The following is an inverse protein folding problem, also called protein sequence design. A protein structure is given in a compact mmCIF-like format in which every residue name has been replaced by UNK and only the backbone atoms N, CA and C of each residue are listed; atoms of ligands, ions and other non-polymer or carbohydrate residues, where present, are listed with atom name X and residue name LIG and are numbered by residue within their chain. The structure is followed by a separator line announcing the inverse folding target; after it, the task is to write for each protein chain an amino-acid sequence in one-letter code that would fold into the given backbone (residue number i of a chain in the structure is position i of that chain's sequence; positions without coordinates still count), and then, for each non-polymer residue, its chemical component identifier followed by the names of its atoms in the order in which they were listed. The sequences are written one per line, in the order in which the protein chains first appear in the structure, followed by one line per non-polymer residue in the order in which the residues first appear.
data_IF_179202482336
#
_entry.id   IF_179202482336
#
_cell.length_a   1.000
_cell.length_b   1.000
_cell.length_c   1.000
_cell.angle_alpha   90.00
_cell.angle_beta   90.00
_cell.angle_gamma   90.00
#
_symmetry.space_group_name_H-M   'P 1'
#
loop_
_entity.id
_entity.type
_entity.pdbx_description
1 polymer ?
#
# COMPACT_ATOMS: atom_id res chain seq x y z
N UNK A 1 13.20 70.87 3.51
CA UNK A 1 13.74 69.84 3.02
C UNK A 1 13.45 67.87 3.58
N UNK A 2 11.86 68.07 2.95
CA UNK A 2 11.56 66.74 3.59
C UNK A 2 10.95 65.73 2.43
N UNK A 3 10.73 66.39 1.12
CA UNK A 3 10.16 65.50 -0.58
C UNK A 3 11.56 64.18 -0.65
N UNK A 4 12.12 64.29 -0.54
CA UNK A 4 13.31 63.40 -1.53
C UNK A 4 13.29 62.21 -0.53
N UNK A 5 13.25 61.91 0.77
CA UNK A 5 13.41 60.65 1.21
C UNK A 5 12.07 59.40 1.09
N UNK A 6 10.97 59.64 1.02
CA UNK A 6 9.70 59.07 0.42
C UNK A 6 9.54 58.17 -1.06
N UNK A 7 10.58 59.29 -2.26
CA UNK A 7 10.51 58.44 -3.06
C UNK A 7 11.74 57.17 -3.21
N UNK A 8 12.33 57.50 -2.85
CA UNK A 8 13.77 56.25 -2.71
C UNK A 8 13.06 55.16 -1.79
N UNK A 9 12.24 55.03 -0.96
CA UNK A 9 11.81 53.94 -0.17
C UNK A 9 10.62 52.65 -0.80
N UNK A 10 10.14 53.77 -1.55
CA UNK A 10 8.80 53.27 -2.63
C UNK A 10 9.27 52.62 -3.51
N UNK A 11 10.31 52.88 -4.42
CA UNK A 11 11.16 52.49 -5.49
C UNK A 11 11.98 51.05 -5.17
N UNK A 12 12.83 51.20 -3.81
CA UNK A 12 13.31 49.90 -3.12
C UNK A 12 12.02 48.93 -2.92
N UNK A 13 11.34 49.04 -2.16
CA UNK A 13 9.83 47.78 -2.51
C UNK A 13 9.72 47.88 -3.38
N UNK A 14 9.38 48.41 -4.49
CA UNK A 14 8.68 47.90 -5.39
C UNK A 14 9.76 47.08 -6.62
N UNK A 15 11.02 47.52 -6.40
CA UNK A 15 12.16 46.85 -7.05
C UNK A 15 12.40 45.17 -6.53
N UNK A 16 12.25 45.30 -5.05
CA UNK A 16 12.47 43.94 -4.20
C UNK A 16 11.02 43.16 -4.65
N UNK A 17 9.57 43.57 -4.78
CA UNK A 17 8.68 42.92 -4.84
C UNK A 17 8.66 42.42 -6.72
N UNK A 18 9.07 42.93 -7.65
CA UNK A 18 9.72 42.47 -8.78
C UNK A 18 10.25 41.39 -8.88
N UNK A 19 11.49 41.50 -8.15
CA UNK A 19 13.04 40.35 -7.96
C UNK A 19 12.22 39.06 -7.18
N UNK A 20 11.52 39.25 -6.33
CA UNK A 20 10.31 37.96 -5.92
C UNK A 20 9.72 38.39 -6.28
N UNK A 21 9.08 38.45 -7.57
CA UNK A 21 7.65 37.78 -8.22
C UNK A 21 8.49 37.10 -9.43
N UNK A 22 9.76 37.50 -10.27
CA UNK A 22 10.39 37.53 -11.10
C UNK A 22 11.59 35.83 -10.46
N UNK A 23 11.91 35.71 -9.31
CA UNK A 23 12.28 34.60 -9.02
C UNK A 23 10.87 33.42 -8.48
N UNK A 24 9.76 33.60 -8.31
CA UNK A 24 8.77 32.88 -8.47
C UNK A 24 8.27 32.07 -9.39
N UNK A 25 8.18 33.44 -10.47
CA UNK A 25 7.82 32.70 -11.86
C UNK A 25 9.14 31.50 -12.64
N UNK A 26 10.16 32.05 -12.00
CA UNK A 26 11.30 31.30 -12.50
C UNK A 26 11.22 29.68 -12.09
N UNK A 27 10.93 29.48 -10.74
CA UNK A 27 10.52 28.70 -10.00
C UNK A 27 9.54 27.52 -10.37
N UNK A 28 8.19 28.19 -10.97
CA UNK A 28 7.18 27.77 -11.39
C UNK A 28 7.27 27.10 -12.78
N UNK A 29 8.30 27.86 -14.04
CA UNK A 29 8.57 27.42 -14.90
C UNK A 29 9.61 26.14 -14.68
N UNK A 30 10.76 26.27 -14.02
CA UNK A 30 11.52 25.33 -14.12
C UNK A 30 10.88 24.17 -13.01
N UNK A 31 10.31 24.70 -12.60
CA UNK A 31 8.94 23.07 -11.77
C UNK A 31 8.37 22.37 -12.80
N UNK A 32 7.78 23.24 -13.55
CA UNK A 32 6.87 22.91 -15.07
C UNK A 32 7.99 21.74 -15.73
N UNK A 33 8.98 22.43 -16.31
CA UNK A 33 10.32 21.91 -17.06
C UNK A 33 10.34 20.65 -16.54
N UNK A 34 10.70 20.70 -14.74
CA UNK A 34 11.07 19.16 -14.32
C UNK A 34 10.08 18.30 -14.45
N UNK A 35 8.61 18.34 -14.37
CA UNK A 35 7.70 17.85 -14.82
C UNK A 35 7.27 17.02 -15.93
N UNK A 36 7.99 18.18 -17.06
CA UNK A 36 8.00 17.38 -18.34
C UNK A 36 8.98 16.40 -18.40
N UNK A 37 10.06 16.56 -17.80
CA UNK A 37 11.22 15.38 -18.19
C UNK A 37 10.50 14.44 -17.56
N UNK A 38 10.00 14.47 -16.54
CA UNK A 38 9.32 12.82 -15.26
C UNK A 38 8.59 12.38 -16.40
N UNK A 39 7.77 13.25 -16.99
CA UNK A 39 6.48 12.52 -17.48
C UNK A 39 7.23 12.02 -19.01
N UNK A 40 8.09 12.84 -19.59
CA UNK A 40 8.68 11.56 -20.82
C UNK A 40 9.68 10.68 -20.32
N UNK A 41 10.62 10.38 -19.13
CA UNK A 41 11.10 9.13 -18.46
C UNK A 41 9.87 8.51 -18.16
N UNK A 42 8.92 8.75 -17.58
CA UNK A 42 7.50 7.55 -17.33
C UNK A 42 7.01 7.08 -18.66
N UNK A 43 7.02 8.27 -19.70
CA UNK A 43 6.24 7.43 -20.78
C UNK A 43 7.57 6.23 -21.87
N UNK A 44 8.59 6.50 -21.65
CA UNK A 44 10.12 5.98 -22.21
C UNK A 44 9.73 4.58 -20.97
N UNK A 45 9.94 4.95 -20.12
CA UNK A 45 9.71 3.74 -19.06
C UNK A 45 8.66 2.54 -19.35
N UNK A 46 7.56 3.37 -19.47
CA UNK A 46 6.19 2.37 -19.94
C UNK A 46 6.70 1.80 -21.88
N UNK A 47 7.13 2.63 -22.66
CA UNK A 47 7.37 2.19 -23.76
C UNK A 47 8.06 1.04 -23.87
N UNK A 48 9.77 1.36 -23.34
CA UNK A 48 10.36 0.07 -22.94
C UNK A 48 9.86 -0.85 -22.55
N UNK A 49 8.93 -1.10 -21.51
CA UNK A 49 8.22 -1.90 -20.55
C UNK A 49 6.92 -2.46 -21.28
N UNK A 50 6.48 -2.00 -22.25
CA UNK A 50 5.66 -2.19 -23.14
C UNK A 50 5.39 -3.72 -23.31
N UNK A 51 6.35 -4.50 -24.07
CA UNK A 51 6.05 -5.51 -24.65
C UNK A 51 5.92 -6.75 -23.14
N UNK A 52 6.23 -6.64 -22.04
CA UNK A 52 6.06 -6.88 -20.51
C UNK A 52 4.93 -7.02 -20.79
N UNK A 53 4.05 -5.66 -20.60
CA UNK A 53 2.98 -5.38 -19.55
C UNK A 53 1.72 -6.06 -20.90
N UNK A 54 1.97 -5.90 -21.92
CA UNK A 54 1.31 -6.77 -22.78
C UNK A 54 1.07 -7.97 -22.89
N UNK A 55 1.99 -9.11 -22.20
CA UNK A 55 2.34 -10.09 -21.88
C UNK A 55 1.17 -10.81 -20.38
N UNK A 56 1.89 -9.74 -19.65
CA UNK A 56 0.95 -9.67 -18.74
C UNK A 56 -0.71 -9.67 -18.19
N UNK A 57 -0.95 -8.22 -19.52
CA UNK A 57 -1.87 -7.84 -19.64
C UNK A 57 -2.86 -9.14 -20.48
N UNK A 58 -2.43 -9.85 -21.22
CA UNK A 58 -2.55 -10.57 -21.94
C UNK A 58 -3.01 -12.13 -21.01
N UNK A 59 -1.93 -12.30 -20.49
CA UNK A 59 -2.22 -13.20 -19.11
C UNK A 59 -3.64 -12.95 -18.22
N UNK A 60 -3.54 -11.56 -17.80
CA UNK A 60 -4.61 -11.09 -17.00
C UNK A 60 -5.97 -11.31 -17.65
N UNK A 61 -6.35 -10.93 -19.21
CA UNK A 61 -7.38 -11.28 -19.19
C UNK A 61 -8.02 -12.29 -19.92
N UNK A 62 -7.29 -13.53 -20.27
CA UNK A 62 -6.78 -14.52 -20.80
C UNK A 62 -7.04 -16.21 -20.15
N UNK A 63 -6.55 -15.90 -18.63
CA UNK A 63 -5.59 -16.52 -17.76
C UNK A 63 -7.00 -17.04 -17.05
N UNK A 64 -8.05 -18.27 -17.08
CA UNK A 64 -9.37 -18.18 -16.38
C UNK A 64 -9.32 -18.55 -14.88
N UNK A 65 -7.74 -18.58 -14.79
CA UNK A 65 -7.77 -18.78 -12.81
C UNK A 65 -8.13 -17.21 -12.03
N UNK A 66 -8.00 -16.39 -13.15
CA UNK A 66 -8.32 -14.73 -12.95
C UNK A 66 -9.58 -14.80 -12.84
N UNK A 67 -10.05 -14.35 -11.55
CA UNK A 67 -11.59 -13.66 -11.58
C UNK A 67 -11.36 -12.74 -11.34
N UNK A 68 -11.71 -11.77 -12.16
CA UNK A 68 -11.92 -9.82 -12.20
C UNK A 68 -13.17 -9.05 -11.47
N UNK A 69 -13.04 -8.39 -10.81
CA UNK A 69 -14.38 -7.22 -10.60
C UNK A 69 -14.88 -7.97 -9.64
N UNK A 70 -14.48 -9.05 -8.97
CA UNK A 70 -15.29 -9.48 -7.68
C UNK A 70 -15.96 -8.06 -7.32
N UNK A 71 -17.22 -7.87 -6.43
CA UNK A 71 -17.53 -6.93 -5.72
C UNK A 71 -17.31 -7.43 -4.10
N UNK A 72 -16.44 -6.47 -3.19
CA UNK A 72 -16.75 -6.46 -1.83
C UNK A 72 -17.18 -5.44 -1.20
N UNK A 73 -17.71 -4.44 -1.43
CA UNK A 73 -18.60 -3.28 -0.81
C UNK A 73 -19.19 -2.75 -1.45
N UNK A 74 -19.96 -1.58 -1.12
CA UNK A 74 -21.07 -0.83 -1.87
C UNK A 74 -20.85 0.25 -2.97
N UNK A 75 -19.51 0.75 -2.74
CA UNK A 75 -18.63 2.05 -3.45
C UNK A 75 -18.04 1.49 -5.27
N UNK A 76 -18.55 1.82 -5.87
CA UNK A 76 -18.27 1.42 -7.34
C UNK A 76 -16.52 1.20 -7.53
N UNK A 77 -15.54 1.63 -6.70
CA UNK A 77 -14.28 1.21 -6.70
C UNK A 77 -13.68 0.16 -5.57
N UNK A 78 -14.96 -0.48 -4.69
CA UNK A 78 -14.75 -1.88 -4.02
C UNK A 78 -15.47 -2.68 -4.64
N UNK A 79 -13.89 -3.34 -5.46
CA UNK A 79 -13.77 -4.37 -6.30
C UNK A 79 -12.43 -4.84 -6.37
N UNK A 80 -12.27 -5.94 -6.38
CA UNK A 80 -10.83 -7.06 -6.34
C UNK A 80 -10.89 -8.11 -7.01
N UNK A 81 -9.98 -8.21 -7.79
CA UNK A 81 -9.60 -9.63 -8.63
C UNK A 81 -8.36 -10.73 -7.92
N UNK A 82 -9.62 -11.88 -8.26
CA UNK A 82 -8.88 -12.86 -7.61
C UNK A 82 -8.12 -13.73 -8.45
N UNK A 83 -7.05 -14.33 -7.88
CA UNK A 83 -5.53 -14.90 -8.87
C UNK A 83 -6.31 -16.52 -8.08
N UNK A 84 -6.50 -17.41 -8.76
CA UNK A 84 -6.47 -18.90 -7.87
C UNK A 84 -5.72 -19.81 -8.22
N UNK A 85 -4.74 -20.60 -7.29
CA UNK A 85 -4.43 -21.58 -7.97
C UNK A 85 -5.27 -22.64 -8.27
N UNK A 86 -4.22 -23.64 -9.75
CA UNK A 86 -5.37 -24.71 -9.60
C UNK A 86 -6.24 -25.50 -8.08
N UNK A 87 -7.28 -25.69 -8.72
CA UNK A 87 -8.26 -26.94 -7.34
C UNK A 87 -8.69 -25.99 -6.56
N UNK A 88 -8.68 -24.07 -7.22
CA UNK A 88 -9.42 -23.42 -6.44
C UNK A 88 -10.21 -22.61 -7.42
N UNK A 89 -11.65 -22.33 -7.07
CA UNK A 89 -12.29 -21.57 -7.69
C UNK A 89 -13.36 -20.71 -7.09
N UNK A 90 -14.15 -20.02 -7.66
CA UNK A 90 -14.74 -18.72 -6.99
C UNK A 90 -16.27 -18.63 -7.86
N UNK A 91 -17.30 -19.00 -6.91
CA UNK A 91 -18.58 -19.43 -7.70
C UNK A 91 -19.55 -18.22 -7.49
N UNK A 92 -18.85 -17.37 -7.27
CA UNK A 92 -19.96 -16.06 -7.18
C UNK A 92 -20.86 -15.85 -5.76
N UNK A 93 -21.51 -14.71 -5.29
CA UNK A 93 -22.01 -14.40 -4.02
C UNK A 93 -22.96 -15.16 -3.91
N UNK A 94 -23.72 -16.17 -3.95
CA UNK A 94 -25.06 -17.28 -4.20
C UNK A 94 -24.95 -18.03 -3.50
N UNK A 95 -23.71 -18.63 -2.73
CA UNK A 95 -23.63 -19.71 -2.52
C UNK A 95 -23.43 -20.04 -1.04
N UNK A 96 -24.45 -19.41 -0.17
CA UNK A 96 -24.24 -19.43 1.14
C UNK A 96 -25.76 -19.87 1.44
N UNK A 97 -25.90 -21.28 1.18
CA UNK A 97 -26.88 -22.69 1.62
C UNK A 97 -26.01 -23.71 1.84
N UNK A 98 -27.16 -24.22 2.48
CA UNK A 98 -25.92 -25.84 2.87
C UNK A 98 -25.53 -26.06 1.90
N UNK A 99 -25.32 -26.18 1.02
CA UNK A 99 -24.13 -27.17 -0.08
C UNK A 99 -22.77 -25.95 0.04
N UNK A 100 -22.73 -25.19 0.24
CA UNK A 100 -21.69 -25.09 0.62
C UNK A 100 -20.69 -25.53 1.86
N UNK A 101 -21.69 -25.54 2.52
CA UNK A 101 -20.81 -26.51 3.85
C UNK A 101 -20.09 -27.44 2.89
N UNK A 102 -21.06 -28.48 2.42
CA UNK A 102 -20.40 -29.34 1.89
C UNK A 102 -19.00 -29.49 1.69
N UNK A 103 -18.91 -28.24 0.25
CA UNK A 103 -18.18 -28.05 -0.90
C UNK A 103 -16.37 -27.15 -0.04
N UNK A 104 -17.15 -26.65 1.43
CA UNK A 104 -15.90 -25.85 2.36
C UNK A 104 -15.14 -27.27 2.91
N UNK A 105 -15.60 -28.45 3.35
CA UNK A 105 -15.16 -29.65 3.43
C UNK A 105 -14.40 -30.14 2.58
N UNK A 106 -14.65 -30.08 2.05
CA UNK A 106 -13.77 -30.79 0.12
C UNK A 106 -12.67 -29.75 0.43
N UNK A 107 -12.81 -28.59 -0.12
CA UNK A 107 -11.53 -27.85 -0.17
C UNK A 107 -10.72 -27.76 0.88
N UNK A 108 -11.10 -27.76 2.00
CA UNK A 108 -10.51 -27.46 3.70
C UNK A 108 -9.09 -28.92 3.15
N UNK A 109 -9.38 -29.75 2.64
CA UNK A 109 -8.07 -30.59 2.20
C UNK A 109 -6.68 -29.87 1.48
N UNK A 110 -6.95 -28.61 1.27
CA UNK A 110 -5.62 -27.64 0.64
C UNK A 110 -6.02 -26.58 1.33
N UNK A 111 -5.26 -26.97 2.23
CA UNK A 111 -4.72 -25.50 3.14
C UNK A 111 -4.24 -24.44 2.85
N UNK A 112 -4.74 -23.95 1.61
CA UNK A 112 -4.00 -22.65 0.95
C UNK A 112 -3.44 -21.20 1.82
N UNK A 113 -2.96 -20.40 1.62
CA UNK A 113 -2.28 -19.46 2.26
C UNK A 113 -3.10 -18.77 1.37
N UNK A 114 -3.76 -17.11 1.95
CA UNK A 114 -4.63 -16.24 1.19
C UNK A 114 -3.74 -15.11 1.29
N UNK A 115 -3.74 -14.59 0.33
CA UNK A 115 -3.00 -13.05 0.71
C UNK A 115 -3.85 -11.89 -0.36
N UNK A 116 -4.01 -11.23 0.97
CA UNK A 116 -4.88 -9.74 0.81
C UNK A 116 -3.89 -8.83 0.12
N UNK A 117 -3.75 -8.56 -1.28
CA UNK A 117 -2.93 -7.59 -1.99
C UNK A 117 -3.92 -6.00 -2.13
N UNK A 118 -2.36 -5.11 -1.29
CA UNK A 118 -2.76 -3.78 -1.47
C UNK A 118 -1.81 -2.99 -2.19
N UNK A 119 -2.30 -2.36 -3.61
CA UNK A 119 -1.79 -1.54 -4.56
C UNK A 119 -1.25 -0.65 -4.05
N UNK A 120 -0.08 0.63 -4.32
CA UNK A 120 -0.03 1.63 -4.49
C UNK A 120 -0.19 2.56 -5.17
N UNK A 121 0.33 3.59 -5.55
CA UNK A 121 -0.35 4.63 -6.19
C UNK A 121 -0.36 6.27 -5.44
N UNK A 122 0.67 6.36 -4.98
CA UNK A 122 0.49 7.62 -4.36
C UNK A 122 -1.00 8.07 -3.85
N UNK A 123 -1.80 7.19 -3.80
CA UNK A 123 -3.45 7.49 -2.99
C UNK A 123 -4.30 8.38 -4.14
N UNK A 124 -3.45 8.27 -5.39
CA UNK A 124 -4.25 9.07 -6.60
C UNK A 124 -4.93 8.09 -7.84
N UNK A 125 -3.87 7.31 -7.74
CA UNK A 125 -3.62 6.36 -9.42
C UNK A 125 -3.49 4.96 -9.06
N UNK A 126 -3.98 4.59 -7.67
CA UNK A 126 -4.33 2.96 -7.43
C UNK A 126 -5.14 2.44 -7.96
N UNK A 127 -4.57 1.14 -8.98
CA UNK A 127 -5.26 0.15 -9.35
C UNK A 127 -5.52 -1.20 -9.07
N UNK A 128 -6.34 -1.84 -8.83
CA UNK A 128 -6.26 -3.31 -8.66
C UNK A 128 -5.34 -4.34 -9.82
N UNK A 129 -5.68 -4.45 -10.84
CA UNK A 129 -5.01 -4.56 -11.79
C UNK A 129 -3.49 -4.55 -11.90
N UNK A 130 -2.17 -3.54 -11.17
CA UNK A 130 -1.12 -3.05 -11.20
C UNK A 130 -0.10 -4.64 -10.12
N UNK A 131 -1.58 -4.80 -9.45
CA UNK A 131 -0.92 -6.10 -8.38
C UNK A 131 -0.35 -7.69 -9.38
N UNK A 132 -1.26 -7.60 -10.45
CA UNK A 132 -1.16 -8.48 -11.09
C UNK A 132 0.08 -9.37 -11.56
N UNK A 133 1.17 -8.75 -11.98
CA UNK A 133 2.16 -9.39 -12.04
C UNK A 133 2.80 -10.43 -11.01
N UNK A 134 2.54 -9.64 -9.60
CA UNK A 134 3.28 -9.91 -8.12
C UNK A 134 2.21 -11.33 -7.95
N UNK A 135 0.78 -10.91 -8.47
CA UNK A 135 -0.31 -11.81 -7.69
C UNK A 135 -0.12 -12.90 -8.71
N UNK A 136 0.43 -12.94 -10.21
CA UNK A 136 0.25 -14.33 -10.63
C UNK A 136 1.44 -15.00 -10.16
N UNK A 137 2.45 -14.12 -9.92
CA UNK A 137 3.82 -15.25 -9.67
C UNK A 137 3.51 -16.10 -8.25
N UNK A 138 3.05 -14.96 -7.00
CA UNK A 138 2.14 -15.46 -5.98
C UNK A 138 1.25 -16.72 -6.04
N UNK A 139 0.57 -16.45 -6.98
CA UNK A 139 -0.42 -17.49 -7.56
C UNK A 139 0.45 -19.00 -8.09
N UNK A 140 0.93 -18.69 -9.26
CA UNK A 140 2.09 -20.33 -9.79
C UNK A 140 2.52 -20.55 -8.45
N UNK A 141 2.94 -20.16 -7.00
CA UNK A 141 3.55 -20.87 -6.02
C UNK A 141 2.32 -21.43 -5.00
N UNK A 142 0.78 -21.44 -5.67
CA UNK A 142 0.12 -21.97 -4.91
C UNK A 142 -0.54 -20.98 -3.74
N UNK A 143 -0.21 -19.94 -3.69
CA UNK A 143 -0.96 -19.19 -2.97
C UNK A 143 -2.43 -18.17 -3.53
N UNK A 144 -3.50 -17.95 -2.77
CA UNK A 144 -4.87 -17.25 -3.97
C UNK A 144 -4.25 -16.25 -3.26
N UNK A 145 -4.37 -14.98 -4.17
CA UNK A 145 -3.99 -13.71 -3.72
C UNK A 145 -5.37 -13.16 -4.38
N UNK A 146 -5.83 -11.89 -3.60
CA UNK A 146 -7.21 -11.21 -3.80
C UNK A 146 -6.37 -9.50 -3.99
N UNK A 147 -6.03 -9.45 -5.07
CA UNK A 147 -5.38 -7.51 -5.18
C UNK A 147 -6.72 -6.88 -5.04
N UNK A 148 -6.99 -5.63 -4.47
CA UNK A 148 -7.70 -5.15 -3.55
C UNK A 148 -7.52 -3.54 -4.49
N UNK A 149 -8.76 -2.98 -5.21
CA UNK A 149 -9.65 -2.07 -5.29
C UNK A 149 -9.43 -1.06 -4.23
N UNK A 150 -9.46 0.24 -4.31
CA UNK A 150 -9.97 1.60 -3.44
C UNK A 150 -10.45 2.96 -3.66
N UNK A 151 -11.14 3.78 -3.29
CA UNK A 151 -11.20 4.70 -4.07
C UNK A 151 -9.65 5.81 -3.64
N UNK A 152 -9.64 6.45 -5.21
CA UNK A 152 -8.22 6.73 -4.82
C UNK A 152 -8.56 8.71 -4.35
N UNK A 153 -8.21 9.51 -3.96
CA UNK A 153 -8.51 11.17 -4.26
C UNK A 153 -8.79 11.38 -5.72
N UNK A 154 -9.69 12.48 -6.12
CA UNK A 154 -10.05 13.26 -5.25
C UNK A 154 -11.84 11.94 -4.54
N UNK A 155 -11.60 11.00 -5.31
CA UNK A 155 -13.20 10.15 -4.99
C UNK A 155 -13.73 9.79 -3.63
N UNK A 156 -12.32 9.75 -2.80
CA UNK A 156 -12.10 9.63 -1.11
C UNK A 156 -10.65 9.95 -0.84
N UNK A 157 -10.50 9.78 0.90
CA UNK A 157 -9.57 10.84 1.63
C UNK A 157 -9.16 9.32 2.25
N UNK A 158 -7.85 9.18 2.80
CA UNK A 158 -7.06 8.72 3.63
C UNK A 158 -8.09 7.59 4.31
N UNK A 159 -8.62 8.61 4.90
CA UNK A 159 -9.74 7.49 6.10
C UNK A 159 -10.50 6.63 5.08
N UNK A 160 -11.68 7.30 3.88
CA UNK A 160 -12.15 7.02 3.47
C UNK A 160 -11.45 5.11 2.59
N UNK A 161 -10.31 5.54 1.96
CA UNK A 161 -9.39 4.44 1.19
C UNK A 161 -9.02 3.75 2.78
N UNK A 162 -8.44 4.26 3.68
CA UNK A 162 -8.48 3.16 4.95
C UNK A 162 -9.64 1.93 5.61
N UNK A 163 -10.80 2.48 5.19
CA UNK A 163 -11.89 2.01 5.31
C UNK A 163 -11.95 0.49 4.25
N UNK A 164 -12.40 1.33 3.32
CA UNK A 164 -11.90 0.30 1.66
C UNK A 164 -11.69 -1.05 2.12
N UNK A 165 -10.23 -0.57 2.58
CA UNK A 165 -9.21 -1.73 2.52
C UNK A 165 -9.73 -2.56 3.95
N UNK A 166 -10.08 -1.99 4.67
CA UNK A 166 -10.47 -2.85 5.98
C UNK A 166 -11.76 -3.68 5.60
N UNK A 167 -12.54 -3.13 4.36
CA UNK A 167 -13.64 -3.71 4.15
C UNK A 167 -13.26 -5.15 3.68
N UNK A 168 -12.75 -4.68 2.65
CA UNK A 168 -11.98 -5.89 1.69
C UNK A 168 -11.10 -6.99 2.13
N UNK A 169 -10.15 -6.73 3.30
CA UNK A 169 -9.73 -7.74 4.16
C UNK A 169 -10.84 -8.35 5.21
N UNK A 170 -11.91 -7.95 5.75
CA UNK A 170 -12.80 -9.00 6.18
C UNK A 170 -13.38 -8.99 4.87
N UNK A 171 -13.68 -9.34 3.84
CA UNK A 171 -14.35 -9.93 2.82
C UNK A 171 -14.04 -11.26 2.13
N UNK A 172 -12.41 -10.87 1.98
CA UNK A 172 -11.42 -12.06 1.80
C UNK A 172 -11.73 -12.93 2.97
N UNK A 173 -11.52 -12.28 4.13
CA UNK A 173 -11.00 -13.50 5.07
C UNK A 173 -12.43 -14.55 5.79
N UNK A 174 -13.45 -13.99 5.59
CA UNK A 174 -15.06 -14.55 5.32
C UNK A 174 -15.03 -15.43 4.61
N UNK A 175 -14.46 -14.70 3.49
CA UNK A 175 -14.63 -16.18 2.56
C UNK A 175 -13.26 -17.00 2.23
N UNK A 176 -12.31 -16.87 3.10
CA UNK A 176 -11.34 -17.39 2.20
C UNK A 176 -11.26 -19.28 2.26
N UNK A 177 -12.12 -19.75 3.65
CA UNK A 177 -12.56 -21.49 3.05
C UNK A 177 -12.88 -21.53 1.69
N UNK A 178 -14.04 -20.93 1.45
CA UNK A 178 -15.28 -20.92 -0.18
C UNK A 178 -14.10 -20.86 -1.14
N UNK A 179 -13.00 -20.05 -1.13
CA UNK A 179 -11.88 -20.11 -2.06
C UNK A 179 -10.84 -21.05 -2.30
N UNK A 180 -11.22 -21.68 -1.24
CA UNK A 180 -10.14 -22.90 -1.21
C UNK A 180 -8.44 -22.58 -0.38
N UNK A 181 -9.01 -21.64 0.33
CA UNK A 181 -7.69 -21.41 1.34
C UNK A 181 -7.94 -21.66 2.82
N UNK A 182 -7.41 -21.43 3.76
CA UNK A 182 -7.09 -21.60 5.51
C UNK A 182 -7.44 -20.17 5.85
N UNK A 183 -8.48 -19.70 6.50
CA UNK A 183 -9.04 -18.80 7.25
C UNK A 183 -7.94 -18.30 8.45
N UNK A 184 -7.23 -19.25 8.77
CA UNK A 184 -6.08 -19.23 9.63
C UNK A 184 -4.74 -18.66 9.07
N UNK A 185 -5.10 -18.39 7.88
CA UNK A 185 -3.53 -18.24 7.13
C UNK A 185 -4.33 -17.14 5.86
N UNK A 186 -4.62 -16.40 6.42
CA UNK A 186 -4.82 -14.88 5.76
C UNK A 186 -3.44 -13.71 5.88
N UNK A 187 -2.48 -13.46 5.11
CA UNK A 187 -1.83 -12.47 4.78
C UNK A 187 -2.58 -11.01 3.98
N UNK A 188 -1.98 -9.78 4.76
CA UNK A 188 -2.22 -8.75 4.12
C UNK A 188 -0.75 -8.17 3.66
N UNK A 189 -0.28 -7.81 2.14
CA UNK A 189 0.69 -7.32 1.91
C UNK A 189 0.34 -5.91 0.67
N UNK A 190 1.18 -4.52 1.14
CA UNK A 190 0.39 -3.80 0.91
C UNK A 190 1.74 -3.08 0.49
N UNK A 191 1.92 -2.57 -0.62
CA UNK A 191 3.02 -1.80 -1.47
C UNK A 191 2.73 -0.44 -1.35
N UNK A 192 3.68 0.79 -1.37
CA UNK A 192 3.51 2.05 -1.20
C UNK A 192 2.63 2.35 -0.25
N UNK A 193 1.91 3.54 -0.91
CA UNK A 193 0.51 3.84 -0.20
C UNK A 193 -0.30 2.61 0.21
N UNK A 194 -0.07 1.59 -0.47
CA UNK A 194 -1.11 0.81 -0.74
C UNK A 194 -0.82 -0.37 0.83
N UNK A 195 0.77 0.08 1.51
CA UNK A 195 1.46 -0.30 2.68
C UNK A 195 0.92 0.81 3.96
N UNK A 196 1.35 1.60 3.93
CA UNK A 196 0.27 2.79 4.64
C UNK A 196 -0.99 2.77 4.51
N UNK A 197 -1.63 2.54 3.86
CA UNK A 197 -3.63 2.03 3.99
C UNK A 197 -3.66 0.55 4.79
N UNK A 198 -3.04 -0.11 4.28
CA UNK A 198 -3.01 -1.75 5.03
C UNK A 198 -2.71 -1.20 6.52
N UNK A 199 -1.28 -1.01 6.87
CA UNK A 199 -1.44 -0.37 8.15
C UNK A 199 -1.98 0.26 8.87
N UNK A 200 -2.73 1.29 8.17
CA UNK A 200 -3.40 2.42 9.22
C UNK A 200 -5.03 1.23 8.88
N UNK A 201 -5.18 0.91 7.91
CA UNK A 201 -6.59 -0.21 8.28
C UNK A 201 -6.59 -1.03 9.61
N UNK A 202 -5.84 -2.01 9.91
CA UNK A 202 -5.16 -2.86 11.09
C UNK A 202 -4.98 -1.72 11.83
N UNK A 203 -4.44 -0.87 12.15
CA UNK A 203 -4.51 -0.27 13.07
C UNK A 203 -6.00 0.17 13.18
N UNK A 204 -6.91 1.12 13.13
CA UNK A 204 -8.23 1.61 13.06
C UNK A 204 -9.21 0.31 13.17
N UNK A 205 -9.28 -0.47 12.83
CA UNK A 205 -9.39 -1.63 13.32
C UNK A 205 -9.49 -2.33 14.98
N UNK A 206 -8.07 -2.40 14.96
CA UNK A 206 -7.70 -2.18 16.88
C UNK A 206 -8.26 -1.05 17.29
N UNK A 207 -8.12 0.11 17.06
CA UNK A 207 -9.10 1.25 17.70
C UNK A 207 -10.46 0.95 17.69
N UNK A 208 -11.23 0.54 17.10
CA UNK A 208 -12.45 0.48 17.03
C UNK A 208 -13.11 -0.85 17.68
N UNK A 209 -12.34 -1.72 17.93
CA UNK A 209 -12.19 -3.19 18.34
C UNK A 209 -12.57 -2.59 19.58
N UNK A 210 -11.58 -1.69 20.22
CA UNK A 210 -11.64 -1.38 21.99
C UNK A 210 -12.10 -0.35 22.47
N UNK A 211 -12.98 0.56 21.14
CA UNK A 211 -13.57 1.33 21.84
C UNK A 211 -15.49 0.65 21.83
N UNK A 212 -15.47 -0.17 21.09
CA UNK A 212 -17.04 -1.42 21.31
C UNK A 212 -16.52 -2.43 23.07
N UNK A 213 -15.41 -2.28 23.41
CA UNK A 213 -15.44 -3.25 24.34
C UNK A 213 -15.52 -2.48 25.79
N UNK A 214 -14.99 -0.87 25.59
CA UNK A 214 -15.17 -0.39 26.85
C UNK A 214 -16.75 0.48 26.83
N UNK A 215 -17.25 0.53 25.57
CA UNK A 215 -18.33 0.90 25.90
C UNK A 215 -19.86 0.16 26.55
N UNK A 216 -19.38 -1.01 26.02
CA UNK A 216 -20.35 -2.07 26.47
C UNK A 216 -21.73 -2.24 26.32
N UNK A 217 -21.93 -1.64 25.28
CA UNK A 217 -23.45 -1.72 24.29
C UNK A 217 -22.84 -1.37 22.91
N UNK A 218 -23.53 -1.88 21.58
CA UNK A 218 -23.32 -1.47 20.49
C UNK A 218 -24.13 -0.19 20.42
N UNK A 219 -23.16 0.96 20.15
CA UNK A 219 -23.65 2.08 19.51
C UNK A 219 -22.95 2.72 18.50
N UNK A 220 -23.93 2.22 17.84
CA UNK A 220 -24.01 2.87 16.28
C UNK A 220 -24.18 4.17 16.25
N UNK A 221 -23.31 4.60 16.84
CA UNK A 221 -22.54 6.31 16.37
C UNK A 221 -22.40 6.47 14.90
N UNK A 222 -23.12 6.63 14.27
CA UNK A 222 -23.51 7.09 12.66
C UNK A 222 -22.30 8.78 12.72
N UNK A 223 -21.14 8.77 12.47
CA UNK A 223 -20.77 9.78 12.24
C UNK A 223 -19.25 10.09 12.23
N UNK A 224 -18.60 9.09 11.80
CA UNK A 224 -17.28 9.32 11.23
C UNK A 224 -17.43 8.35 9.66
N UNK A 225 -17.49 9.00 9.02
CA UNK A 225 -17.10 8.76 7.55
C UNK A 225 -16.07 7.43 7.47
N UNK A 226 -16.27 6.27 6.85
CA UNK A 226 -14.84 5.42 6.78
C UNK A 226 -14.73 4.64 8.24
N UNK A 227 -15.74 4.48 9.43
CA UNK A 227 -15.68 3.52 10.13
C UNK A 227 -15.49 1.66 9.44
N UNK A 228 -14.52 1.08 9.70
CA UNK A 228 -15.16 -0.08 9.11
C UNK A 228 -16.30 -0.71 9.33
N UNK A 229 -16.68 -1.86 8.76
CA UNK A 229 -17.68 -2.43 9.25
C UNK A 229 -17.98 -3.01 10.51
N UNK A 230 -19.20 -2.70 11.41
CA UNK A 230 -18.78 -4.02 12.77
C UNK A 230 -18.60 -4.74 13.06
N UNK A 231 -17.94 -5.57 14.02
CA UNK A 231 -18.24 -7.00 13.56
C UNK A 231 -17.03 -8.09 12.67
N UNK A 232 -16.63 -7.50 11.75
CA UNK A 232 -16.50 -7.95 10.40
C UNK A 232 -14.98 -8.83 10.31
N UNK A 233 -13.65 -8.42 11.46
CA UNK A 233 -12.63 -9.08 11.79
C UNK A 233 -12.09 -8.61 12.43
N UNK A 234 -10.61 -9.10 13.20
CA UNK A 234 -10.11 -8.79 13.90
C UNK A 234 -7.93 -8.93 13.59
N UNK A 235 -7.56 -7.34 13.74
CA UNK A 235 -5.69 -7.76 13.24
C UNK A 235 -5.09 -9.19 14.02
N UNK A 236 -5.31 -9.11 15.13
CA UNK A 236 -4.64 -10.82 15.45
C UNK A 236 -5.41 -11.83 15.13
N UNK A 237 -6.57 -11.96 14.13
CA UNK A 237 -6.85 -13.17 12.90
C UNK A 237 -6.36 -13.97 12.00
N UNK A 238 -5.73 -12.30 11.40
CA UNK A 238 -4.69 -12.22 10.14
C UNK A 238 -2.79 -13.27 10.52
N UNK A 239 -2.91 -13.87 9.67
CA UNK A 239 -1.19 -14.61 9.97
C UNK A 239 -0.07 -13.65 9.59
N UNK A 240 -0.22 -12.62 8.82
CA UNK A 240 0.79 -11.92 8.71
C UNK A 240 0.33 -10.78 7.99
N UNK A 241 1.17 -9.46 8.65
CA UNK A 241 1.31 -8.18 7.16
C UNK A 241 2.60 -8.18 6.80
N UNK A 242 2.62 -8.06 5.69
CA UNK A 242 4.03 -7.62 5.29
C UNK A 242 3.91 -5.72 4.40
N UNK A 243 4.85 -5.29 4.87
CA UNK A 243 4.75 -3.70 3.76
C UNK A 243 5.64 -3.65 3.05
N UNK A 244 5.86 -3.20 1.33
CA UNK A 244 6.62 -3.42 0.75
C UNK A 244 6.63 -1.68 0.27
N UNK A 245 8.04 -0.78 0.63
CA UNK A 245 8.10 0.50 0.19
C UNK A 245 6.96 1.28 1.12
N UNK A 246 7.02 0.98 2.21
CA UNK A 246 5.63 1.71 3.02
C UNK A 246 5.71 3.42 2.50
N UNK A 247 4.89 4.10 3.48
CA UNK A 247 4.74 5.16 3.86
C UNK A 247 4.28 5.43 5.48
N UNK A 248 4.85 5.21 6.29
CA UNK A 248 4.31 5.25 7.90
C UNK A 248 4.63 6.68 8.89
N UNK A 249 4.87 7.57 8.42
CA UNK A 249 4.94 8.47 9.27
C UNK A 249 4.49 9.69 8.43
N UNK A 250 3.17 9.78 7.83
CA UNK A 250 2.93 11.38 7.52
C UNK A 250 2.78 12.34 8.23
N UNK A 251 3.18 12.16 9.49
CA UNK A 251 2.55 13.22 10.24
C UNK A 251 4.47 14.12 10.64
N UNK A 252 5.04 13.81 9.96
CA UNK A 252 6.41 14.14 10.03
C UNK A 252 6.76 14.55 9.18
N UNK A 253 7.06 16.22 9.55
CA UNK A 253 7.05 17.15 8.39
C UNK A 253 8.39 17.29 7.76
N UNK A 254 9.17 16.53 7.79
CA UNK A 254 10.33 15.87 6.51
C UNK A 254 10.21 14.83 5.55
N UNK A 255 8.86 14.21 5.85
CA UNK A 255 8.18 13.58 4.87
C UNK A 255 7.20 14.26 4.37
N UNK A 256 6.51 15.21 4.19
CA UNK A 256 6.01 16.19 3.67
C UNK A 256 6.86 16.85 2.85
N UNK A 257 7.75 17.44 3.02
CA UNK A 257 8.40 18.09 2.42
C UNK A 257 9.31 17.75 1.47
N UNK A 258 9.82 16.20 1.50
CA UNK A 258 10.00 15.42 0.85
C UNK A 258 9.23 14.79 -0.39
N UNK A 259 7.92 14.65 -0.09
CA UNK A 259 6.79 14.75 -1.11
C UNK A 259 6.50 15.69 -2.19
N UNK A 260 7.14 16.99 -1.42
CA UNK A 260 6.65 18.34 -2.45
C UNK A 260 7.51 18.43 -3.38
N UNK A 261 8.54 18.30 -2.71
CA UNK A 261 10.48 18.55 -3.68
C UNK A 261 9.61 17.40 -4.26
N UNK A 262 9.61 16.07 -4.43
CA UNK A 262 8.87 14.79 -5.38
C UNK A 262 8.42 15.09 -6.38
N UNK A 263 6.99 16.21 -6.15
CA UNK A 263 6.65 16.57 -7.09
C UNK A 263 5.18 16.47 -6.46
N UNK A 264 4.52 15.21 -5.27
CA UNK A 264 3.13 15.63 -4.51
C UNK A 264 2.67 16.92 -4.59
N UNK A 265 2.24 17.65 -4.64
CA UNK A 265 2.41 18.93 -4.02
C UNK A 265 2.02 19.19 -2.71
N UNK A 266 2.41 19.91 -1.47
CA UNK A 266 1.80 19.85 -0.15
C UNK A 266 0.08 19.93 -0.19
N UNK A 267 -0.30 20.82 -0.36
CA UNK A 267 -2.25 21.12 -0.57
C UNK A 267 -2.46 19.65 -1.14
N UNK A 268 -2.06 19.04 -1.74
CA UNK A 268 -2.43 17.82 -2.73
C UNK A 268 -2.33 16.89 -1.67
N UNK A 269 -1.29 16.81 -0.64
CA UNK A 269 -1.11 15.74 0.13
C UNK A 269 -1.74 15.83 1.18
N UNK A 270 -1.92 17.20 2.02
CA UNK A 270 -2.60 17.43 2.75
C UNK A 270 -4.21 17.51 2.83
N UNK A 271 -4.91 17.59 1.40
CA UNK A 271 -6.39 17.19 1.39
C UNK A 271 -6.28 15.52 1.52
N UNK A 272 -5.53 14.86 0.94
CA UNK A 272 -5.51 13.55 1.41
C UNK A 272 -5.66 12.58 2.58
N UNK A 273 -4.83 13.61 3.11
CA UNK A 273 -4.58 13.50 4.83
C UNK A 273 -5.65 13.53 5.21
N UNK A 274 -6.47 14.53 4.59
CA UNK A 274 -7.88 15.18 5.94
C UNK A 274 -7.50 16.45 6.05
N UNK A 275 -5.88 16.72 6.28
CA UNK A 275 -5.77 18.02 6.58
C UNK A 275 -6.43 19.53 6.34
N UNK A 276 -7.32 19.54 5.25
CA UNK A 276 -7.89 20.29 4.04
C UNK A 276 -6.48 20.84 3.17
N UNK A 277 -6.41 21.72 2.07
CA UNK A 277 -5.75 21.97 1.15
C UNK A 277 -4.74 22.95 1.65
N UNK A 278 -4.98 23.59 2.67
CA UNK A 278 -4.18 24.54 2.96
C UNK A 278 -3.46 24.52 4.57
N UNK A 279 -3.87 22.89 4.78
CA UNK A 279 -2.85 22.54 5.82
C UNK A 279 -3.98 22.79 7.39
N UNK A 280 -4.93 23.71 7.72
CA UNK A 280 -5.31 24.06 8.77
C UNK A 280 -5.59 23.48 9.75
N UNK A 281 -5.81 21.82 9.45
CA UNK A 281 -6.08 20.62 10.24
C UNK A 281 -4.58 20.21 10.64
N UNK A 282 -3.74 20.36 9.81
CA UNK A 282 -2.55 19.17 9.96
C UNK A 282 -2.37 18.52 11.22
N UNK A 283 -2.43 19.85 12.19
CA UNK A 283 -1.71 19.14 13.30
C UNK A 283 -2.60 17.94 13.86
N UNK A 284 -4.09 18.28 13.60
CA UNK A 284 -5.22 17.02 13.73
C UNK A 284 -4.85 16.12 13.39
N UNK A 285 -5.04 15.91 11.69
CA UNK A 285 -5.50 14.87 10.66
C UNK A 285 -3.61 14.44 10.69
N UNK A 286 -2.87 14.84 10.77
CA UNK A 286 -1.82 14.26 10.06
C UNK A 286 -1.52 12.89 10.97
N UNK A 287 -1.40 12.91 12.24
CA UNK A 287 -1.28 12.06 13.27
C UNK A 287 -2.14 11.19 13.14
N UNK A 288 -3.84 11.35 12.86
CA UNK A 288 -4.65 10.26 12.95
C UNK A 288 -4.36 9.05 11.36
N UNK A 289 -3.60 9.69 10.79
CA UNK A 289 -3.40 9.05 9.44
C UNK A 289 -2.06 8.59 9.71
N UNK A 290 -1.06 8.98 10.38
CA UNK A 290 0.22 8.11 10.68
C UNK A 290 -0.15 6.85 11.58
N UNK A 291 0.45 5.79 10.84
CA UNK A 291 0.96 4.72 11.32
C UNK A 291 1.55 4.78 12.95
N UNK A 292 2.47 5.23 12.63
CA UNK A 292 3.76 5.79 13.47
C UNK A 292 3.00 6.16 15.03
N UNK A 293 2.11 7.44 14.68
CA UNK A 293 1.53 8.47 15.45
C UNK A 293 1.10 7.49 15.94
N UNK A 294 -0.04 6.72 15.82
CA UNK A 294 -1.45 6.17 16.54
C UNK A 294 -0.49 4.89 17.16
N UNK A 295 0.61 3.88 16.43
CA UNK A 295 1.32 3.47 17.21
C UNK A 295 1.76 3.87 18.52
N UNK A 296 2.58 5.02 18.73
CA UNK A 296 3.07 5.90 19.62
C UNK A 296 1.85 6.22 20.78
N UNK A 297 0.69 6.43 20.08
CA UNK A 297 -0.47 6.23 20.92
C UNK A 297 -0.78 5.96 21.88
N UNK A 298 -0.79 4.19 21.13
CA UNK A 298 -1.36 2.81 21.86
C UNK A 298 0.02 2.35 23.10
N UNK A 299 1.48 3.07 22.59
CA UNK A 299 2.39 2.57 23.67
C UNK A 299 1.99 3.64 25.22
N UNK A 300 1.87 5.03 24.83
CA UNK A 300 1.63 5.48 26.09
C UNK A 300 0.17 5.85 26.78
N UNK A 301 -0.69 5.41 26.00
CA UNK A 301 -2.68 4.94 26.54
C UNK A 301 -2.85 3.80 27.04
N UNK A 302 -2.39 2.46 26.26
CA UNK A 302 -2.65 1.11 26.50
C UNK A 302 -1.81 0.39 26.21
N UNK A 303 -0.61 0.08 26.81
CA UNK A 303 0.45 -0.58 26.70
C UNK A 303 0.30 -1.98 26.80
N UNK A 304 0.46 -2.97 25.05
CA UNK A 304 0.49 -4.06 25.35
C UNK A 304 -0.36 -4.07 23.96
N UNK A 305 -1.26 -3.10 23.73
CA UNK A 305 -2.50 -3.34 22.34
C UNK A 305 -1.62 -4.18 21.46
N UNK A 306 -0.65 -3.16 20.95
CA UNK A 306 0.30 -3.49 19.45
C UNK A 306 0.58 -4.94 20.13
N UNK A 307 0.77 -5.07 20.80
CA UNK A 307 1.62 -6.48 21.33
C UNK A 307 0.61 -7.47 21.12
N UNK A 308 -0.37 -7.87 21.14
CA UNK A 308 -1.93 -8.25 21.55
C UNK A 308 -2.43 -8.46 19.75
N UNK A 309 -2.94 -7.56 19.16
CA UNK A 309 -3.38 -6.99 17.99
C UNK A 309 -2.79 -7.45 16.45
N UNK A 310 -1.55 -6.15 16.74
CA UNK A 310 -1.04 -6.80 15.39
C UNK A 310 -0.44 -7.84 14.95
N UNK A 311 -0.55 -8.22 13.86
CA UNK A 311 0.29 -9.64 13.51
C UNK A 311 1.37 -9.86 13.49
N UNK A 312 2.24 -10.66 13.21
CA UNK A 312 3.87 -10.96 12.68
C UNK A 312 4.09 -10.26 11.50
N UNK A 313 4.97 -9.38 11.64
CA UNK A 313 4.80 -7.84 10.41
C UNK A 313 6.56 -8.05 9.86
N UNK A 314 6.71 -7.78 8.33
CA UNK A 314 7.64 -8.12 7.53
C UNK A 314 7.45 -6.84 7.18
N UNK A 315 8.53 -5.86 7.22
CA UNK A 315 8.53 -4.41 6.37
C UNK A 315 9.95 -4.45 5.47
N UNK A 316 9.39 -4.75 4.05
CA UNK A 316 10.78 -4.46 2.77
C UNK A 316 10.91 -3.24 1.73
N UNK A 317 12.07 -3.31 2.39
CA UNK A 317 12.93 -1.64 1.25
C UNK A 317 13.46 -1.56 0.50
N UNK A 318 13.43 -1.04 -0.66
CA UNK A 318 14.67 -0.74 -1.59
C UNK A 318 15.66 0.43 -1.11
N UNK A 319 16.95 0.02 -0.64
CA UNK A 319 17.98 0.76 -0.21
C UNK A 319 18.11 2.32 -1.13
N UNK A 320 17.79 1.99 -2.31
CA UNK A 320 18.20 3.37 -3.28
C UNK A 320 16.53 4.06 -3.40
N UNK A 321 15.82 3.84 -2.72
CA UNK A 321 14.40 4.30 -2.85
C UNK A 321 14.51 5.30 -2.83
N UNK A 322 14.13 6.41 -3.51
CA UNK A 322 13.62 8.24 -3.39
C UNK A 322 12.30 8.37 -3.68
N UNK A 323 11.85 7.85 -3.55
CA UNK A 323 9.94 8.06 -3.49
C UNK A 323 9.76 8.37 -2.19
N UNK A 324 9.60 6.83 -1.64
CA UNK A 324 9.23 6.72 0.01
C UNK A 324 10.37 6.53 0.61
N UNK A 325 11.58 7.24 1.58
CA UNK A 325 12.66 6.70 2.05
C UNK A 325 12.96 5.69 2.75
N UNK A 326 13.45 5.04 2.70
CA UNK A 326 13.74 3.63 3.51
C UNK A 326 13.53 3.38 4.95
N UNK A 327 14.27 5.08 5.28
CA UNK A 327 13.62 5.28 7.11
C UNK A 327 12.37 5.21 7.41
N UNK A 328 11.28 5.19 6.53
CA UNK A 328 9.98 4.88 6.93
C UNK A 328 9.73 3.43 7.60
N UNK A 329 9.96 2.61 6.70
CA UNK A 329 10.11 1.04 7.18
C UNK A 329 11.04 1.03 9.00
N UNK A 330 11.80 1.46 8.81
CA UNK A 330 12.78 1.83 10.33
C UNK A 330 12.01 1.95 11.19
N UNK A 331 11.62 3.53 11.21
CA UNK A 331 10.79 3.88 11.66
C UNK A 331 9.32 3.00 12.10
N UNK A 332 8.64 2.60 11.36
CA UNK A 332 7.82 1.76 11.82
C UNK A 332 8.00 0.48 12.30
N UNK A 333 9.05 -0.08 12.13
CA UNK A 333 9.35 -1.40 12.98
C UNK A 333 10.14 -1.05 14.16
N UNK A 334 10.34 0.18 14.33
CA UNK A 334 10.79 0.21 15.64
C UNK A 334 9.76 0.45 16.82
N UNK A 335 8.75 1.65 16.08
CA UNK A 335 7.73 2.30 16.87
C UNK A 335 6.50 0.49 17.10
N UNK A 336 6.73 -0.11 16.57
CA UNK A 336 6.00 -1.34 16.61
C UNK A 336 6.79 -2.55 17.56
N UNK A 337 8.03 -2.40 17.65
CA UNK A 337 8.89 -3.23 18.65
C UNK A 337 9.14 -2.47 19.77
N UNK A 338 8.64 -0.98 20.09
CA UNK A 338 8.82 -0.40 21.05
C UNK A 338 7.48 -0.79 21.75
N UNK A 339 6.17 -1.12 21.24
CA UNK A 339 4.84 -1.48 21.48
C UNK A 339 4.66 -3.22 22.22
N UNK A 340 5.65 -3.64 21.66
CA UNK A 340 5.87 -4.81 22.05
C UNK A 340 5.59 -5.56 21.35
N UNK A 341 5.56 -5.83 20.13
CA UNK A 341 4.76 -6.29 18.66
C UNK A 341 5.69 -7.55 18.72
N UNK A 342 5.00 -8.97 19.10
CA UNK A 342 5.60 -10.22 18.66
C UNK A 342 6.82 -10.68 17.48
N UNK A 343 6.62 -10.06 16.37
CA UNK A 343 7.57 -10.72 15.40
C UNK A 343 7.60 -9.53 14.54
N UNK A 344 9.11 -8.68 14.57
CA UNK A 344 8.98 -7.68 13.44
C UNK A 344 9.97 -7.71 12.61
N UNK A 345 10.25 -7.87 11.41
CA UNK A 345 11.03 -8.42 10.42
C UNK A 345 11.09 -6.97 9.71
N UNK A 346 12.38 -6.92 8.96
CA UNK A 346 12.82 -5.78 8.39
C UNK A 346 13.97 -6.44 6.96
N UNK A 347 13.86 -6.12 6.05
CA UNK A 347 14.33 -7.22 4.81
C UNK A 347 14.53 -5.36 3.90
N UNK A 348 16.19 -5.29 3.73
CA UNK A 348 16.58 -4.00 2.89
C UNK A 348 17.07 -4.72 1.42
N UNK A 349 16.82 -4.16 0.50
CA UNK A 349 17.20 -4.79 -0.74
C UNK A 349 18.02 -3.48 -1.30
N UNK A 350 19.35 -3.96 -1.08
CA UNK A 350 20.77 -2.87 -1.70
C UNK A 350 20.22 -2.86 -3.27
N UNK A 351 20.61 -1.24 -3.75
CA UNK A 351 20.24 -0.73 -4.86
C UNK A 351 19.49 -0.47 -5.89
N UNK A 352 18.01 -1.65 -5.09
CA UNK A 352 16.81 -1.10 -5.35
C UNK A 352 16.23 0.38 -5.31
N UNK A 353 15.32 0.32 -5.99
CA UNK A 353 14.33 1.69 -6.08
C UNK A 353 13.24 1.40 -6.03
N UNK A 354 12.31 2.58 -5.14
CA UNK A 354 10.60 2.42 -5.02
C UNK A 354 10.17 1.07 -5.93
N UNK A 355 10.12 1.16 -7.76
CA UNK A 355 9.67 -0.17 -8.38
C UNK A 355 10.57 -0.98 -8.68
N UNK A 356 11.58 -1.36 -8.43
CA UNK A 356 12.53 -2.31 -8.91
C UNK A 356 12.17 -3.72 -8.35
N UNK A 357 11.47 -3.64 -7.33
CA UNK A 357 11.02 -5.09 -6.45
C UNK A 357 10.01 -5.59 -6.31
N UNK A 358 9.34 -4.77 -7.49
CA UNK A 358 7.55 -4.81 -7.70
C UNK A 358 7.59 -4.44 -9.35
N UNK A 359 8.01 -4.21 -10.35
CA UNK A 359 7.69 -4.25 -11.42
C UNK A 359 9.04 -4.71 -12.06
N UNK A 360 10.91 -3.95 -12.27
CA UNK A 360 11.45 -4.31 -12.79
C UNK A 360 12.05 -6.17 -12.36
N UNK A 361 11.96 -6.26 -11.56
CA UNK A 361 12.52 -7.99 -11.13
C UNK A 361 11.99 -8.79 -11.66
N UNK A 362 10.38 -8.41 -11.40
CA UNK A 362 9.36 -9.28 -11.70
C UNK A 362 9.57 -9.85 -13.15
N UNK A 363 9.65 -9.30 -14.04
CA UNK A 363 9.91 -8.68 -15.35
C UNK A 363 11.02 -9.74 -15.51
N UNK A 364 12.22 -8.96 -15.21
CA UNK A 364 13.48 -9.86 -15.56
C UNK A 364 13.78 -11.54 -15.17
N UNK A 365 12.42 -11.96 -14.28
CA UNK A 365 12.32 -13.39 -14.20
C UNK A 365 13.48 -13.96 -13.33
N UNK A 366 13.66 -14.90 -13.28
CA UNK A 366 14.33 -15.44 -12.24
C UNK A 366 13.78 -16.14 -10.84
N UNK A 367 14.97 -15.76 -9.74
CA UNK A 367 14.07 -15.84 -8.54
C UNK A 367 14.45 -14.15 -7.99
N UNK A 368 12.85 -13.51 -8.06
CA UNK A 368 12.72 -11.99 -7.62
C UNK A 368 12.73 -12.25 -5.89
N UNK A 369 13.86 -11.55 -4.91
CA UNK A 369 14.00 -11.74 -3.77
C UNK A 369 13.13 -11.15 -2.79
N UNK A 370 12.03 -9.97 -3.28
CA UNK A 370 10.65 -10.01 -3.02
C UNK A 370 9.99 -10.92 -2.86
N UNK A 371 9.65 -11.64 -3.67
CA UNK A 371 8.30 -12.62 -3.68
C UNK A 371 9.25 -13.74 -2.91
N UNK A 372 10.16 -14.19 -3.23
CA UNK A 372 10.85 -15.03 -2.07
C UNK A 372 11.10 -14.63 -0.55
N UNK A 373 10.98 -13.94 -0.14
CA UNK A 373 10.79 -13.15 1.26
C UNK A 373 9.32 -13.21 1.44
N UNK A 374 8.72 -12.90 0.54
CA UNK A 374 6.76 -12.91 0.76
C UNK A 374 6.55 -14.14 0.92
N UNK A 375 7.24 -15.07 -0.11
CA UNK A 375 6.68 -16.55 0.11
C UNK A 375 7.32 -17.28 1.12
N UNK A 376 8.58 -16.95 1.58
CA UNK A 376 9.04 -17.14 2.81
C UNK A 376 8.01 -17.23 4.10
N UNK A 377 7.76 -15.54 4.69
CA UNK A 377 7.20 -15.57 5.53
C UNK A 377 5.94 -15.96 5.43
N UNK A 378 5.07 -15.79 4.79
CA UNK A 378 3.86 -16.51 4.64
C UNK A 378 3.75 -17.90 4.74
N UNK A 379 4.99 -19.03 4.47
CA UNK A 379 4.98 -20.03 4.84
C UNK A 379 5.63 -20.47 6.31
N UNK A 380 5.52 -19.32 6.89
CA UNK A 380 5.88 -19.63 8.31
C UNK A 380 7.19 -19.43 8.60
N UNK A 381 8.05 -19.42 7.84
CA UNK A 381 9.56 -19.82 7.72
C UNK A 381 10.30 -18.49 8.93
N UNK A 382 11.28 -18.55 9.93
CA UNK A 382 11.74 -18.25 10.44
C UNK A 382 13.10 -17.61 10.16
N UNK A 383 13.83 -17.91 8.91
CA UNK A 383 15.25 -17.89 8.93
C UNK A 383 15.78 -18.38 7.54
N UNK A 384 16.80 -17.59 7.40
CA UNK A 384 17.96 -18.56 6.33
C UNK A 384 17.84 -19.94 5.90
N UNK A 385 17.83 -20.78 7.25
CA UNK A 385 17.39 -22.06 6.88
C UNK A 385 16.46 -23.02 6.54
N UNK A 386 15.37 -22.41 5.87
CA UNK A 386 14.20 -23.06 5.40
C UNK A 386 14.46 -23.70 3.69
N UNK A 387 14.55 -25.11 3.98
CA UNK A 387 14.87 -25.88 2.52
C UNK A 387 13.79 -25.71 2.14
N UNK A 388 12.72 -24.48 1.66
CA UNK A 388 11.52 -25.22 0.67
C UNK A 388 11.56 -25.35 -0.55
N UNK A 389 10.88 -26.39 -1.43
CA UNK A 389 10.74 -26.44 -2.50
C UNK A 389 11.28 -24.98 -3.54
N UNK A 390 11.80 -25.57 -3.91
CA UNK A 390 12.64 -23.89 -4.85
C UNK A 390 11.31 -23.84 -5.49
N UNK A 391 10.71 -22.85 -5.49
CA UNK A 391 9.44 -22.40 -6.41
C UNK A 391 10.40 -22.32 -8.08
N UNK A 392 10.05 -22.62 -8.63
CA UNK A 392 10.29 -22.48 -10.35
C UNK A 392 10.44 -20.85 -10.61
N UNK A 393 11.68 -21.02 -10.97
CA UNK A 393 12.56 -19.43 -11.21
C UNK A 393 11.24 -18.93 -12.60
N UNK A 394 10.67 -17.74 -12.51
CA UNK A 394 10.10 -17.48 -13.65
C UNK A 394 10.76 -16.54 -14.84
N UNK A 395 9.99 -17.61 -15.74
CA UNK A 395 10.65 -16.92 -17.07
C UNK A 395 10.85 -15.11 -17.18
N UNK A 396 12.03 -14.74 -18.24
CA UNK A 396 12.29 -13.37 -18.18
C UNK A 396 11.11 -12.95 -19.08
N UNK A 397 10.26 -11.91 -18.52
CA UNK A 397 9.27 -11.15 -19.71
C UNK A 397 9.88 -10.08 -20.63
N UNK A 398 11.21 -10.50 -20.37
CA UNK A 398 12.39 -8.56 -21.32
C UNK A 398 13.26 -9.51 -21.15
N UNK A 399 14.27 -9.29 -22.05
CA UNK A 399 15.93 -9.49 -21.72
C UNK A 399 16.56 -7.82 -21.25
N UNK A 400 17.83 -8.54 -20.70
CA UNK A 400 17.71 -7.73 -19.25
C UNK A 400 18.72 -6.46 -19.95
N UNK A 401 19.02 -6.24 -20.93
CA UNK A 401 19.47 -4.78 -21.16
C UNK A 401 18.23 -3.86 -21.58
N UNK A 402 17.06 -4.32 -22.05
CA UNK A 402 16.13 -3.36 -22.10
C UNK A 402 15.65 -2.72 -20.94
N UNK A 403 15.95 -4.06 -19.43
CA UNK A 403 15.16 -3.56 -18.42
C UNK A 403 16.38 -2.33 -17.75
N UNK A 404 17.53 -2.68 -18.00
CA UNK A 404 18.92 -1.54 -17.54
C UNK A 404 18.04 -0.49 -18.17
N UNK A 405 18.40 -0.39 -19.40
CA UNK A 405 17.47 1.49 -19.96
C UNK A 405 16.57 1.50 -19.62
N UNK A 406 15.45 0.62 -19.06
CA UNK A 406 13.93 1.19 -18.29
C UNK A 406 14.69 1.84 -17.45
N UNK A 407 15.60 1.37 -16.28
CA UNK A 407 15.71 1.98 -15.05
C UNK A 407 16.14 3.04 -15.22
N UNK A 408 16.84 3.69 -16.45
CA UNK A 408 17.50 4.65 -16.47
C UNK A 408 16.47 6.11 -16.66
N UNK A 409 15.59 5.54 -16.94
CA UNK A 409 14.44 6.55 -17.67
C UNK A 409 13.42 6.56 -16.16
N UNK A 410 13.21 5.50 -15.05
CA UNK A 410 12.40 5.74 -14.06
C UNK A 410 12.71 7.12 -13.49
N UNK A 411 11.63 8.28 -13.30
CA UNK A 411 11.68 9.88 -12.53
C UNK A 411 11.86 9.39 -11.07
N UNK A 412 11.26 8.52 -10.46
CA UNK A 412 11.24 8.13 -9.20
C UNK A 412 11.99 7.72 -7.90
#
# INVERSE_FOLDING_TARGET
MTRSSRTAGNSRVFLLRLEKNQKHDRSRVARRIGWLFKFAGLLGFAAVLSPAFFRVAWSYYTDGRITRDVRYGPNPRNRLDLFLPRGCAFFGETVVDAEGAALSEKASAASRPVIVFVTGGMWIIGYKAWGALLAMTLMRRGFIVASLDYRNFPQGTVGDMAADVGAGIGWVRRRAASLGGDPKKVFVVGQSAGAHLAALALLRQTEWQRSEYSSGYGAASSSSVGAPAPGAWSPKQLAGFVGVSGVYSPDDPSLVEHFDRKGLYREVFYAIMEAGFSGSRAFEALPRSSPCAIVREFESKEPGVVAETMPPTLLCHGQADTSAPPSESAKFAEALRRCGARRVLEKYYPGKTHTDPFVTDPILGGRDTLTEDIARFVRGGDGEDGAFAEGEASPPLLPRALVAVARTMVPF
#
